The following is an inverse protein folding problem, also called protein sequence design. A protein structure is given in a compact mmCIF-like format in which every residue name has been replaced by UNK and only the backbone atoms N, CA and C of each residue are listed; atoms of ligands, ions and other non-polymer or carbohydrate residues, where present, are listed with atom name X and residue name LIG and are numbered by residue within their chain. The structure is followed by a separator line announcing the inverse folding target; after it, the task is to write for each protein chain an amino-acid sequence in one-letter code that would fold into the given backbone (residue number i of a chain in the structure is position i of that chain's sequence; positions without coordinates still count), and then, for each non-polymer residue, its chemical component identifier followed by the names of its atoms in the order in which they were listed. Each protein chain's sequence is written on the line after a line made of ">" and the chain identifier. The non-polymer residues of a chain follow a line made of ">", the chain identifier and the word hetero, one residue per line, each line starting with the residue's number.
data_IF_187627863371
#
_entry.id   IF_187627863371
#
_cell.length_a   1.000
_cell.length_b   1.000
_cell.length_c   1.000
_cell.angle_alpha   90.00
_cell.angle_beta   90.00
_cell.angle_gamma   90.00
#
_symmetry.space_group_name_H-M   'P 1'
#
loop_
_entity.id
_entity.type
_entity.pdbx_description
1 polymer ?
#
# COMPACT_ATOMS: atom_id res chain seq x y z
N UNK A 1 -22.83 65.23 -13.75
CA UNK A 1 -21.43 64.77 -12.91
C UNK A 1 -21.49 63.24 -12.39
N UNK A 2 -22.13 62.27 -12.88
CA UNK A 2 -22.54 61.42 -12.05
C UNK A 2 -22.19 60.12 -13.04
N UNK A 3 -21.42 60.08 -14.41
CA UNK A 3 -21.22 58.89 -15.34
C UNK A 3 -20.21 58.30 -14.76
N UNK A 4 -18.71 58.72 -13.94
CA UNK A 4 -17.73 58.41 -14.11
C UNK A 4 -17.75 57.25 -12.98
N UNK A 5 -18.90 57.26 -11.75
CA UNK A 5 -19.02 56.50 -10.04
C UNK A 5 -19.64 55.10 -11.49
N UNK A 6 -20.10 54.84 -11.68
CA UNK A 6 -20.87 53.61 -12.57
C UNK A 6 -19.57 52.83 -13.29
N UNK A 7 -18.90 53.11 -14.03
CA UNK A 7 -17.69 52.71 -14.81
C UNK A 7 -17.08 52.14 -13.47
N UNK A 8 -16.63 52.49 -12.51
CA UNK A 8 -15.68 52.04 -11.43
C UNK A 8 -16.43 51.03 -11.11
N UNK A 9 -17.55 51.61 -10.40
CA UNK A 9 -18.17 49.82 -9.72
C UNK A 9 -18.34 48.78 -10.41
N UNK A 10 -18.61 49.28 -11.71
CA UNK A 10 -18.20 47.60 -12.83
C UNK A 10 -16.86 47.03 -12.89
N UNK A 11 -16.34 47.97 -12.84
CA UNK A 11 -14.54 47.81 -12.77
C UNK A 11 -14.37 46.58 -11.55
N UNK A 12 -14.58 46.86 -10.57
CA UNK A 12 -14.59 46.67 -9.55
C UNK A 12 -14.86 45.29 -9.36
N UNK A 13 -16.55 44.94 -9.53
CA UNK A 13 -17.12 43.70 -9.84
C UNK A 13 -16.10 42.95 -10.51
N UNK A 14 -16.27 43.43 -11.66
CA UNK A 14 -15.15 42.11 -12.44
C UNK A 14 -14.50 41.90 -11.98
N UNK A 15 -12.95 42.38 -11.09
CA UNK A 15 -12.02 42.06 -10.92
C UNK A 15 -12.37 40.99 -9.67
N UNK A 16 -13.20 41.44 -9.27
CA UNK A 16 -13.14 41.01 -7.76
C UNK A 16 -13.76 39.49 -8.15
N UNK A 17 -14.65 39.41 -9.04
CA UNK A 17 -14.68 37.95 -9.53
C UNK A 17 -13.71 36.85 -9.85
N UNK A 18 -12.95 37.45 -10.97
CA UNK A 18 -11.55 36.72 -11.11
C UNK A 18 -10.86 36.02 -10.00
N UNK A 19 -10.71 37.26 -9.24
CA UNK A 19 -10.03 36.63 -7.86
C UNK A 19 -10.42 35.36 -7.03
N UNK A 20 -11.44 35.38 -7.31
CA UNK A 20 -12.93 34.24 -6.16
C UNK A 20 -12.23 32.87 -7.22
N UNK A 21 -11.97 32.96 -8.50
CA UNK A 21 -12.09 31.70 -10.06
C UNK A 21 -10.64 31.03 -9.24
N UNK A 22 -9.82 32.05 -8.77
CA UNK A 22 -8.43 31.44 -8.78
C UNK A 22 -7.95 30.48 -8.18
N UNK A 23 -8.71 30.34 -6.65
CA UNK A 23 -8.31 29.38 -6.14
C UNK A 23 -9.06 28.04 -5.94
N UNK A 24 -9.53 27.09 -6.52
CA UNK A 24 -9.48 25.84 -7.04
C UNK A 24 -8.04 25.18 -6.66
N UNK A 25 -7.25 25.46 -6.12
CA UNK A 25 -6.12 24.09 -5.83
C UNK A 25 -6.88 22.74 -5.68
N UNK A 26 -7.01 22.15 -6.58
CA UNK A 26 -7.18 20.83 -6.88
C UNK A 26 -6.23 20.33 -6.40
N UNK A 27 -6.22 19.90 -4.75
CA UNK A 27 -5.58 19.24 -4.19
C UNK A 27 -6.08 17.34 -4.83
N UNK A 28 -4.93 17.03 -5.59
CA UNK A 28 -5.10 15.85 -5.96
C UNK A 28 -4.65 14.81 -4.64
N UNK A 29 -5.50 15.05 -3.73
CA UNK A 29 -5.38 13.86 -2.88
C UNK A 29 -4.70 12.51 -3.85
N UNK A 30 -3.22 12.41 -3.51
CA UNK A 30 -2.69 11.29 -3.66
C UNK A 30 -3.45 10.16 -3.25
N UNK A 31 -3.56 8.97 -3.58
CA UNK A 31 -4.42 8.09 -3.28
C UNK A 31 -3.39 6.84 -2.91
N UNK A 32 -2.27 6.97 -1.36
CA UNK A 32 -2.07 6.23 -0.75
C UNK A 32 -2.35 5.18 -0.42
N UNK A 33 -2.20 4.00 -1.42
CA UNK A 33 -2.79 2.42 -1.16
C UNK A 33 -1.65 2.32 -0.30
N UNK A 34 -1.98 2.69 0.88
CA UNK A 34 -1.64 2.16 2.15
C UNK A 34 -2.16 1.55 3.12
N UNK A 35 -1.92 -0.01 3.23
CA UNK A 35 -2.49 -0.91 3.81
C UNK A 35 -2.31 -0.76 5.28
N UNK A 36 -3.37 -0.86 6.41
CA UNK A 36 -3.15 -0.56 7.56
C UNK A 36 -3.64 -1.73 8.49
N UNK A 37 -2.70 -1.83 8.84
CA UNK A 37 -2.99 -3.71 9.83
C UNK A 37 -2.98 -3.22 11.18
N UNK A 38 -3.67 -3.64 11.97
CA UNK A 38 -3.73 -3.71 13.40
C UNK A 38 -3.04 -5.49 13.87
N UNK A 39 -1.98 -5.08 14.30
CA UNK A 39 -1.27 -6.80 15.68
C UNK A 39 -0.86 -6.54 16.32
N UNK A 40 -1.08 -7.61 17.05
CA UNK A 40 -0.19 -7.86 18.44
C UNK A 40 0.68 -8.25 18.83
N UNK A 41 1.59 -8.25 19.31
CA UNK A 41 2.69 -8.80 20.09
C UNK A 41 2.61 -9.09 21.31
N UNK A 42 2.93 -10.69 22.15
CA UNK A 42 3.78 -10.65 23.18
C UNK A 42 5.06 -11.09 23.17
N UNK A 43 6.00 -10.86 24.12
CA UNK A 43 6.93 -11.35 24.48
C UNK A 43 7.47 -11.83 25.92
N UNK A 44 8.27 -12.71 26.38
CA UNK A 44 8.73 -12.81 27.65
C UNK A 44 9.80 -12.20 27.76
N UNK A 45 9.51 -11.53 29.16
CA UNK A 45 10.81 -10.75 30.16
C UNK A 45 12.27 -11.35 30.61
N UNK A 46 13.27 -11.27 29.96
CA UNK A 46 14.72 -11.89 30.59
C UNK A 46 14.97 -11.07 31.37
N UNK A 47 15.84 -11.53 32.24
CA UNK A 47 16.32 -10.71 33.77
C UNK A 47 15.44 -9.44 34.06
N UNK A 48 14.63 -9.03 33.86
CA UNK A 48 13.59 -7.71 34.79
C UNK A 48 13.71 -6.82 33.47
N UNK A 49 13.77 -7.18 32.27
CA UNK A 49 14.55 -6.12 31.28
C UNK A 49 12.94 -5.52 30.75
N UNK A 50 12.06 -4.88 31.07
CA UNK A 50 11.03 -4.71 29.96
C UNK A 50 11.50 -3.98 29.01
N UNK A 51 12.05 -3.02 28.90
CA UNK A 51 12.79 -2.17 27.86
C UNK A 51 12.61 -2.73 26.55
N UNK A 52 13.74 -3.86 26.92
CA UNK A 52 14.20 -5.21 26.16
C UNK A 52 13.07 -5.96 25.56
N UNK A 53 12.48 -6.51 26.31
CA UNK A 53 11.56 -7.13 25.80
C UNK A 53 10.12 -6.26 25.45
N UNK A 54 9.97 -5.02 25.07
CA UNK A 54 9.06 -4.52 24.55
C UNK A 54 9.55 -4.00 23.21
N UNK A 55 10.76 -3.39 22.77
CA UNK A 55 11.34 -3.33 21.90
C UNK A 55 11.31 -4.35 20.75
N UNK A 56 11.67 -6.07 21.95
CA UNK A 56 11.54 -7.16 20.67
C UNK A 56 10.10 -7.33 20.65
N UNK A 57 8.84 -6.81 21.09
CA UNK A 57 7.43 -6.89 20.83
C UNK A 57 7.23 -6.23 19.42
N UNK A 58 7.68 -5.24 19.48
CA UNK A 58 7.34 -4.22 18.35
C UNK A 58 8.17 -4.72 17.32
N UNK A 59 9.36 -5.57 17.13
CA UNK A 59 9.93 -5.86 16.32
C UNK A 59 9.41 -7.28 15.95
N UNK A 60 8.93 -8.31 16.45
CA UNK A 60 7.55 -9.30 16.45
C UNK A 60 6.37 -8.85 15.82
N UNK A 61 5.68 -7.49 15.91
CA UNK A 61 4.61 -7.25 15.90
C UNK A 61 4.27 -6.29 13.94
N UNK A 62 5.70 -5.96 14.02
CA UNK A 62 5.84 -5.05 12.51
C UNK A 62 6.11 -6.65 11.54
N UNK A 63 6.77 -7.31 11.99
CA UNK A 63 7.07 -8.96 11.29
C UNK A 63 5.54 -9.70 10.99
N UNK A 64 4.81 -9.34 11.88
CA UNK A 64 3.82 -10.43 12.04
C UNK A 64 2.37 -9.38 10.81
N UNK A 65 2.35 -7.97 11.21
CA UNK A 65 1.74 -7.03 9.57
C UNK A 65 2.34 -7.03 8.24
N UNK A 66 3.36 -7.47 8.14
CA UNK A 66 4.20 -7.81 7.22
C UNK A 66 3.60 -8.94 6.14
N UNK A 67 3.40 -10.18 7.81
CA UNK A 67 3.41 -11.46 7.18
C UNK A 67 2.02 -11.63 6.48
N UNK A 68 0.83 -10.90 7.54
CA UNK A 68 -0.26 -10.89 7.15
C UNK A 68 -0.63 -10.28 6.19
N UNK A 69 -0.45 -9.08 5.34
CA UNK A 69 -0.07 -8.50 4.32
C UNK A 69 0.35 -9.45 3.22
N UNK A 70 1.55 -10.09 3.18
CA UNK A 70 1.75 -10.99 2.56
C UNK A 70 1.12 -12.13 2.03
N UNK A 71 0.13 -12.60 3.37
CA UNK A 71 -0.94 -13.58 3.16
C UNK A 71 -2.32 -13.34 2.21
N UNK A 72 -2.39 -12.08 2.57
CA UNK A 72 -3.56 -11.67 2.10
C UNK A 72 -3.57 -10.58 0.74
N UNK A 73 -2.39 -10.61 0.12
CA UNK A 73 -2.14 -10.53 -1.48
C UNK A 73 -2.13 -12.07 -1.66
N UNK A 74 -1.25 -12.99 -1.62
CA UNK A 74 -1.05 -13.86 -1.91
C UNK A 74 -1.99 -14.87 -1.84
N UNK A 75 -2.94 -15.19 -1.23
CA UNK A 75 -3.75 -16.08 -0.25
C UNK A 75 -2.88 -17.10 0.62
N UNK A 76 -3.25 -18.32 1.32
CA UNK A 76 -2.24 -18.96 1.99
C UNK A 76 -1.57 -20.15 1.62
N UNK A 77 -2.16 -20.62 0.07
CA UNK A 77 -2.08 -21.64 -0.58
C UNK A 77 -0.31 -21.08 -1.48
N UNK A 78 -0.70 -19.97 -2.04
CA UNK A 78 0.90 -19.41 -2.52
C UNK A 78 1.68 -19.03 -1.39
N UNK A 79 1.35 -18.47 -0.44
CA UNK A 79 2.32 -18.04 0.55
C UNK A 79 3.27 -19.35 1.36
N UNK A 80 2.33 -20.40 1.49
CA UNK A 80 3.13 -21.96 1.96
C UNK A 80 4.11 -22.35 0.54
N UNK A 81 3.68 -22.09 -0.39
CA UNK A 81 4.80 -22.75 -2.01
C UNK A 81 5.92 -22.01 -1.46
N UNK A 82 5.68 -20.84 -1.59
CA UNK A 82 6.99 -19.65 -2.07
C UNK A 82 7.68 -19.14 -0.11
N UNK A 83 7.50 -20.17 0.84
CA UNK A 83 7.38 -20.24 1.91
C UNK A 83 9.14 -19.59 2.31
N UNK A 84 10.39 -20.12 1.22
CA UNK A 84 11.58 -19.47 1.47
C UNK A 84 11.76 -17.80 0.83
N UNK A 85 11.13 -17.39 0.25
CA UNK A 85 11.15 -16.33 -0.69
C UNK A 85 10.03 -15.39 0.83
N UNK A 86 9.40 -15.75 1.05
CA UNK A 86 8.80 -15.10 2.07
C UNK A 86 9.51 -15.12 3.29
N UNK A 87 10.22 -15.83 4.09
CA UNK A 87 10.97 -15.55 5.08
C UNK A 87 12.01 -14.66 4.84
N UNK A 88 12.35 -14.63 3.30
CA UNK A 88 13.55 -13.92 3.25
C UNK A 88 13.05 -12.26 3.21
N UNK A 89 12.23 -12.17 2.64
CA UNK A 89 10.89 -10.63 2.71
C UNK A 89 10.74 -10.87 4.35
N UNK A 90 10.35 -11.48 4.82
CA UNK A 90 10.49 -11.40 6.53
C UNK A 90 11.16 -10.85 7.69
N UNK A 91 12.89 -11.55 7.10
CA UNK A 91 14.11 -10.78 7.79
C UNK A 91 14.13 -9.77 7.43
N UNK A 92 13.94 -9.11 6.68
CA UNK A 92 13.90 -7.51 6.17
C UNK A 92 12.66 -6.68 6.28
N UNK A 93 11.40 -7.13 7.01
CA UNK A 93 10.41 -5.97 7.24
C UNK A 93 10.06 -4.84 7.61
N UNK A 94 11.87 -4.31 7.84
CA UNK A 94 11.67 -2.75 7.93
C UNK A 94 11.66 -1.89 6.51
N UNK A 95 12.04 -2.44 5.77
CA UNK A 95 12.02 -1.85 4.12
C UNK A 95 10.44 -1.82 4.14
N UNK A 96 9.86 -2.33 4.50
CA UNK A 96 8.31 -2.74 3.71
C UNK A 96 7.36 -1.62 5.14
N UNK A 97 8.16 -1.18 5.98
CA UNK A 97 6.95 -0.77 6.79
C UNK A 97 7.60 0.99 7.07
N UNK A 98 5.98 1.68 6.40
CA UNK A 98 6.21 2.94 6.32
C UNK A 98 6.11 3.59 7.54
N UNK A 99 5.20 3.39 8.18
CA UNK A 99 4.96 4.03 9.64
C UNK A 99 4.41 2.94 10.74
N UNK A 100 4.41 2.96 11.65
CA UNK A 100 3.21 2.43 12.95
C UNK A 100 3.25 3.37 14.03
N UNK A 101 1.70 3.47 14.92
CA UNK A 101 1.65 3.42 15.78
C UNK A 101 1.52 2.76 17.05
N UNK A 102 1.69 3.03 18.09
CA UNK A 102 1.55 1.91 19.38
C UNK A 102 -0.57 2.49 19.64
N UNK A 103 -1.11 1.74 19.58
CA UNK A 103 -2.45 1.17 20.30
C UNK A 103 -2.54 1.27 22.20
N UNK A 104 -1.57 0.26 22.31
CA UNK A 104 -1.46 -0.52 23.48
C UNK A 104 -0.01 -0.40 23.98
N UNK A 105 -0.02 -0.63 25.06
CA UNK A 105 1.75 -0.99 25.67
C UNK A 105 1.34 -1.17 26.88
N UNK A 106 1.84 -2.38 27.47
CA UNK A 106 1.27 -3.27 28.39
C UNK A 106 2.51 -3.94 29.21
N UNK A 107 3.21 -4.48 30.08
CA UNK A 107 4.30 -4.82 31.27
C UNK A 107 3.43 -5.09 31.81
N UNK A 108 3.88 -6.47 32.32
CA UNK A 108 3.20 -7.52 33.11
C UNK A 108 4.55 -8.09 34.45
N UNK A 109 4.94 -7.64 35.54
CA UNK A 109 5.77 -7.81 36.56
C UNK A 109 5.62 -9.24 36.60
N UNK A 110 4.10 -9.78 36.75
CA UNK A 110 4.11 -11.29 37.45
C UNK A 110 4.25 -12.13 36.32
N UNK A 111 3.94 -11.91 35.30
CA UNK A 111 4.05 -12.95 34.30
C UNK A 111 5.15 -13.09 33.58
N UNK A 112 5.79 -12.01 33.76
CA UNK A 112 7.10 -11.64 33.30
C UNK A 112 7.06 -11.67 31.98
N UNK A 113 5.90 -10.69 31.48
CA UNK A 113 5.26 -10.41 30.13
C UNK A 113 5.71 -9.05 29.38
N UNK A 114 5.72 -8.93 28.50
CA UNK A 114 5.41 -7.62 27.68
C UNK A 114 4.56 -7.68 26.18
N UNK A 115 3.59 -7.01 25.90
CA UNK A 115 2.73 -7.08 25.18
C UNK A 115 2.63 -5.49 24.61
N UNK A 116 2.59 -5.60 23.30
CA UNK A 116 2.19 -3.91 22.51
C UNK A 116 1.40 -4.43 21.77
N UNK A 117 0.12 -3.59 21.28
CA UNK A 117 -0.72 -3.38 20.30
C UNK A 117 -0.18 -2.61 19.14
N UNK A 118 -0.15 -2.37 18.09
CA UNK A 118 0.51 -1.04 17.30
C UNK A 118 -0.91 -1.55 15.97
N UNK A 119 -0.78 -0.21 15.33
CA UNK A 119 -1.01 0.36 13.91
C UNK A 119 0.11 0.40 13.42
N UNK A 120 0.23 -0.28 11.92
CA UNK A 120 1.09 -0.69 11.27
C UNK A 120 0.62 -0.20 9.86
N UNK A 121 1.02 0.74 9.21
CA UNK A 121 0.99 1.20 7.61
C UNK A 121 2.50 0.24 6.68
N UNK A 122 2.26 -0.29 5.79
CA UNK A 122 3.39 -0.75 5.01
C UNK A 122 3.67 -0.09 3.64
N UNK A 123 4.18 -0.43 2.96
CA UNK A 123 4.60 0.17 1.54
C UNK A 123 4.55 -0.75 0.29
N UNK A 124 2.85 -0.33 0.49
CA UNK A 124 2.38 -1.56 -0.84
C UNK A 124 2.80 -2.18 -2.00
N UNK A 125 4.04 -0.71 -2.51
CA UNK A 125 4.13 -0.59 -3.91
C UNK A 125 5.82 -1.11 -3.73
N UNK A 126 6.32 -1.82 -2.84
CA UNK A 126 7.89 -1.82 -2.72
C UNK A 126 7.25 -3.38 -2.21
N UNK A 127 6.65 -4.33 -1.63
CA UNK A 127 5.92 -5.37 -1.63
C UNK A 127 5.31 -5.75 -2.82
N UNK A 128 4.40 -5.38 -3.59
CA UNK A 128 4.16 -5.73 -4.65
C UNK A 128 5.24 -5.73 -6.06
N UNK A 129 6.53 -5.06 -6.11
CA UNK A 129 7.59 -5.06 -6.63
C UNK A 129 8.91 -6.22 -6.60
N UNK A 130 8.84 -6.27 -4.74
CA UNK A 130 9.83 -7.45 -4.37
C UNK A 130 8.97 -8.90 -4.85
N UNK A 131 7.38 -9.21 -4.67
CA UNK A 131 7.04 -10.12 -5.18
C UNK A 131 7.21 -10.15 -6.82
N UNK A 132 7.42 -9.36 -7.91
CA UNK A 132 7.47 -9.33 -8.96
C UNK A 132 8.65 -9.68 -8.86
N UNK A 133 9.98 -8.97 -8.66
CA UNK A 133 11.09 -9.45 -9.03
C UNK A 133 11.55 -11.34 -8.37
N UNK A 134 10.75 -11.71 -7.37
CA UNK A 134 10.96 -12.63 -7.42
C UNK A 134 10.36 -14.19 -8.22
N UNK A 135 9.69 -13.61 -8.80
CA UNK A 135 8.42 -14.23 -10.32
C UNK A 135 8.08 -14.54 -9.40
N UNK A 136 6.78 -13.90 -8.59
CA UNK A 136 5.35 -13.96 -7.80
C UNK A 136 4.75 -13.11 -8.57
N UNK A 137 3.72 -13.98 -9.07
CA UNK A 137 2.66 -12.92 -9.75
C UNK A 137 1.67 -13.12 -8.92
N UNK A 138 1.28 -11.88 -8.12
CA UNK A 138 0.30 -11.67 -7.49
C UNK A 138 -1.42 -11.49 -8.23
N UNK A 139 -1.67 -13.22 -7.91
CA UNK A 139 -3.18 -13.47 -8.92
C UNK A 139 -4.54 -12.47 -8.84
N UNK A 140 -4.39 -12.16 -9.93
CA UNK A 140 -5.05 -10.72 -10.46
C UNK A 140 -6.50 -12.10 -10.39
N UNK A 141 -6.83 -12.19 -9.12
CA UNK A 141 -8.13 -13.31 -9.10
C UNK A 141 -9.40 -12.40 -9.13
N UNK A 142 -9.33 -11.39 -9.32
CA UNK A 142 -10.44 -10.45 -9.72
C UNK A 142 -10.28 -9.57 -11.05
N UNK A 143 -9.56 -9.57 -11.72
CA UNK A 143 -9.60 -9.60 -13.48
C UNK A 143 -10.58 -10.17 -13.80
N UNK A 144 -11.54 -10.55 -14.13
CA UNK A 144 -12.48 -11.39 -15.21
C UNK A 144 -11.97 -10.57 -16.51
N UNK A 145 -11.32 -11.58 -17.19
CA UNK A 145 -11.04 -11.68 -18.71
C UNK A 145 -9.82 -10.26 -19.22
N UNK A 146 -8.48 -10.55 -18.78
CA UNK A 146 -7.93 -9.99 -19.42
C UNK A 146 -7.81 -10.13 -21.01
N UNK A 147 -8.36 -9.73 -21.35
CA UNK A 147 -8.04 -9.74 -22.87
C UNK A 147 -6.63 -8.96 -23.38
N UNK A 148 -5.92 -9.74 -23.65
CA UNK A 148 -4.53 -9.48 -24.20
C UNK A 148 -4.81 -9.07 -26.08
N UNK A 149 -5.47 -8.28 -26.22
CA UNK A 149 -5.15 -7.66 -27.20
C UNK A 149 -3.51 -7.30 -27.75
N UNK A 150 -3.16 -8.48 -28.60
CA UNK A 150 -1.69 -8.88 -29.19
C UNK A 150 -2.33 -7.85 -30.31
N UNK A 151 -2.07 -6.72 -30.56
CA UNK A 151 -1.91 -6.61 -31.57
C UNK A 151 -0.93 -6.38 -33.01
N UNK A 152 -0.11 -7.56 -33.05
CA UNK A 152 0.63 -7.97 -33.75
C UNK A 152 0.41 -7.79 -35.41
N UNK A 153 0.68 -6.36 -35.72
CA UNK A 153 0.63 -6.35 -37.03
C UNK A 153 2.28 -7.23 -37.50
N UNK A 154 2.66 -8.08 -37.31
CA UNK A 154 3.53 -8.52 -38.73
C UNK A 154 2.41 -9.20 -39.65
N UNK A 155 2.71 -8.19 -40.97
CA UNK A 155 2.16 -8.21 -41.92
C UNK A 155 3.65 -9.29 -42.64
N UNK A 156 3.73 -10.94 -42.42
CA UNK A 156 4.04 -11.20 -43.20
C UNK A 156 4.30 -10.87 -44.74
N UNK A 157 5.14 -11.06 -45.43
CA UNK A 157 5.15 -10.47 -47.50
C UNK A 157 4.20 -11.45 -48.01
N UNK A 158 3.62 -11.98 -47.52
CA UNK A 158 3.19 -13.03 -48.13
C UNK A 158 1.22 -13.00 -48.15
N UNK A 159 0.54 -12.08 -47.27
CA UNK A 159 -0.68 -12.00 -47.15
C UNK A 159 -1.60 -12.82 -46.66
N UNK A 160 -1.36 -13.95 -46.03
CA UNK A 160 -2.27 -14.72 -45.75
C UNK A 160 -2.10 -14.50 -44.09
N UNK A 161 -3.90 -14.00 -43.60
CA UNK A 161 -3.97 -14.08 -42.83
C UNK A 161 -3.88 -15.58 -42.02
N UNK A 162 -3.88 -15.27 -40.83
CA UNK A 162 -3.64 -16.96 -39.59
C UNK A 162 -5.31 -16.43 -39.11
N UNK A 163 -6.33 -17.37 -39.50
CA UNK A 163 -7.57 -16.84 -38.53
C UNK A 163 -7.03 -18.54 -37.11
N UNK A 164 -7.15 -17.60 -36.10
CA UNK A 164 -7.48 -18.54 -34.54
C UNK A 164 -8.57 -18.91 -34.27
N UNK A 165 -8.94 -20.09 -34.32
CA UNK A 165 -10.31 -20.82 -33.47
C UNK A 165 -10.21 -20.88 -32.47
N UNK A 166 -11.15 -20.35 -32.04
CA UNK A 166 -11.57 -20.36 -30.26
C UNK A 166 -12.44 -21.73 -29.92
N UNK A 167 -11.70 -22.56 -29.47
CA UNK A 167 -12.23 -23.61 -28.68
C UNK A 167 -13.18 -23.71 -28.03
N UNK A 168 -14.32 -24.11 -27.41
CA UNK A 168 -15.50 -23.77 -26.48
C UNK A 168 -15.00 -23.92 -25.03
#
# INVERSE_FOLDING_TARGET
>A
MTSKNFFFKRLICTALTYLIIGQVSVSFAQLDFSSSYEVSAEVGVMRSDFVKARKKAVKVALRLALEQDLREILGNDEFERNWQEMQSILKVYNKYVKSYRFLEAYDDPVELKSRVKLEVNLFQDAISNTLSQNGIVVGLEDLEQVVILINGSNLNSNGESLSFETVP
#
